data_IF_942276669811
#
_entry.id   IF_942276669811
#
_cell.length_a   1.000
_cell.length_b   1.000
_cell.length_c   1.000
_cell.angle_alpha   90.00
_cell.angle_beta   90.00
_cell.angle_gamma   90.00
#
_symmetry.space_group_name_H-M   'P 1'
#
loop_
_entity.id
_entity.type
_entity.pdbx_description
1 polymer ?
#
# COMPACT_ATOMS: atom_id res chain seq x y z
N UNK A 1 25.16 -5.01 -82.25
CA UNK A 1 24.16 -5.88 -81.80
C UNK A 1 23.73 -5.54 -80.49
N UNK A 2 22.41 -5.60 -79.98
CA UNK A 2 22.18 -5.11 -79.24
C UNK A 2 22.36 -5.22 -77.93
N UNK A 3 22.61 -4.06 -76.63
CA UNK A 3 22.41 -3.90 -75.66
C UNK A 3 20.90 -3.68 -75.33
N UNK A 4 20.56 -4.64 -74.16
CA UNK A 4 19.43 -4.19 -73.29
C UNK A 4 20.09 -3.89 -71.93
N UNK A 5 19.20 -3.02 -71.58
CA UNK A 5 19.43 -2.39 -70.15
C UNK A 5 18.19 -3.07 -69.56
N UNK A 6 18.68 -3.20 -68.27
CA UNK A 6 17.88 -3.45 -67.61
C UNK A 6 17.60 -2.63 -66.33
N UNK A 7 16.23 -1.98 -66.06
CA UNK A 7 15.93 -0.96 -65.31
C UNK A 7 16.18 -1.22 -63.97
N UNK A 8 16.86 -0.91 -62.69
CA UNK A 8 16.28 -1.42 -61.42
C UNK A 8 15.19 -0.53 -60.70
N UNK A 9 13.79 -0.82 -60.27
CA UNK A 9 12.59 -0.39 -59.91
C UNK A 9 13.36 -0.33 -58.36
N UNK A 10 13.63 0.79 -57.38
CA UNK A 10 13.84 0.93 -55.92
C UNK A 10 12.63 0.77 -55.48
N UNK A 11 12.21 -0.01 -54.84
CA UNK A 11 10.89 0.23 -53.81
C UNK A 11 11.48 0.93 -52.73
N UNK A 12 10.66 1.88 -51.91
CA UNK A 12 10.87 2.80 -50.96
C UNK A 12 10.07 1.88 -50.28
N UNK A 13 10.25 1.32 -49.02
CA UNK A 13 9.35 1.01 -48.19
C UNK A 13 9.21 1.69 -47.17
N UNK A 14 8.18 2.92 -46.81
CA UNK A 14 8.44 3.61 -45.85
C UNK A 14 7.65 2.96 -44.40
N UNK A 15 8.47 2.18 -43.59
CA UNK A 15 8.27 1.86 -42.38
C UNK A 15 7.54 3.47 -41.73
N UNK A 16 5.84 3.35 -41.61
CA UNK A 16 5.28 4.60 -40.87
C UNK A 16 5.26 3.49 -39.28
N UNK A 17 6.33 3.94 -38.38
CA UNK A 17 6.42 3.83 -36.93
C UNK A 17 5.29 4.77 -36.28
N UNK A 18 4.03 3.51 -36.39
CA UNK A 18 2.94 4.39 -35.50
C UNK A 18 3.08 4.03 -34.22
N UNK A 19 3.62 4.97 -33.36
CA UNK A 19 3.56 5.18 -31.97
C UNK A 19 2.02 4.92 -31.89
N UNK A 20 1.27 3.89 -31.62
CA UNK A 20 0.18 3.77 -30.58
C UNK A 20 0.40 4.29 -29.55
N UNK A 21 -0.36 5.40 -28.87
CA UNK A 21 -0.44 6.23 -27.79
C UNK A 21 -1.58 5.25 -27.18
N UNK A 22 -0.98 4.92 -26.29
CA UNK A 22 -2.31 3.40 -25.25
C UNK A 22 -2.47 4.59 -24.23
N UNK A 23 -3.52 4.93 -24.28
CA UNK A 23 -4.49 5.88 -23.58
C UNK A 23 -4.64 4.46 -22.41
N UNK A 24 -3.87 4.80 -21.55
CA UNK A 24 -4.04 4.28 -19.84
C UNK A 24 -5.30 5.05 -19.59
N UNK A 25 -6.57 3.53 -19.27
CA UNK A 25 -7.89 3.41 -18.91
C UNK A 25 -7.57 4.00 -17.58
N UNK A 26 -8.94 4.83 -17.05
CA UNK A 26 -8.88 5.07 -16.02
C UNK A 26 -8.53 4.42 -14.30
N UNK A 27 -8.79 2.92 -14.80
CA UNK A 27 -8.69 1.95 -14.26
C UNK A 27 -6.86 1.17 -13.30
N UNK A 28 -5.85 1.86 -14.65
CA UNK A 28 -4.69 1.67 -14.60
C UNK A 28 -4.32 2.73 -13.69
N UNK A 29 -4.73 4.07 -13.39
CA UNK A 29 -4.36 5.14 -12.31
C UNK A 29 -4.33 4.81 -10.68
N UNK A 30 -5.19 4.15 -10.46
CA UNK A 30 -5.37 3.78 -8.99
C UNK A 30 -4.30 2.09 -8.93
N UNK A 31 -3.89 1.83 -9.70
CA UNK A 31 -2.61 0.52 -9.31
C UNK A 31 -0.74 1.40 -9.44
N UNK A 32 -1.25 2.45 -10.10
CA UNK A 32 -0.10 3.33 -10.31
C UNK A 32 0.28 4.24 -9.32
N UNK A 33 -0.65 4.47 -8.27
CA UNK A 33 -0.85 5.13 -7.22
C UNK A 33 0.17 4.68 -5.96
N UNK A 34 0.29 3.42 -5.92
CA UNK A 34 0.67 2.72 -5.25
C UNK A 34 2.56 2.09 -5.21
N UNK A 35 2.85 2.01 -6.51
CA UNK A 35 4.06 1.68 -6.91
C UNK A 35 5.20 3.21 -7.25
N UNK A 36 5.93 3.99 -6.19
CA UNK A 36 6.58 5.00 -6.63
C UNK A 36 8.00 4.75 -7.37
N UNK A 37 8.55 3.55 -7.10
CA UNK A 37 9.80 3.17 -7.56
C UNK A 37 9.34 1.89 -8.67
N UNK A 38 9.75 1.50 -9.73
CA UNK A 38 9.68 0.72 -10.30
C UNK A 38 10.57 -0.26 -9.65
N UNK A 39 10.40 -1.24 -9.63
CA UNK A 39 11.14 -2.48 -8.64
C UNK A 39 11.54 -2.66 -7.66
N UNK A 40 10.82 -1.58 -6.78
CA UNK A 40 10.75 -1.80 -5.55
C UNK A 40 9.00 -2.26 -4.86
N UNK A 41 9.27 -3.39 -4.06
CA UNK A 41 8.14 -3.85 -2.98
C UNK A 41 7.20 -2.36 -2.20
N UNK A 42 6.20 -2.44 -2.01
CA UNK A 42 5.49 -1.76 -1.10
C UNK A 42 5.62 -2.61 -0.11
N UNK A 43 5.67 -2.00 1.29
CA UNK A 43 5.75 -2.90 2.30
C UNK A 43 4.43 -2.66 2.84
N UNK A 44 3.64 -3.58 3.72
CA UNK A 44 2.42 -3.40 4.35
C UNK A 44 2.79 -3.64 5.67
N UNK A 45 2.96 -2.58 6.48
CA UNK A 45 3.07 -2.33 8.02
C UNK A 45 1.77 -3.02 8.99
N UNK A 46 1.68 -4.21 9.28
CA UNK A 46 0.50 -4.50 9.64
C UNK A 46 0.38 -4.25 11.23
N UNK A 47 -0.02 -4.10 12.38
CA UNK A 47 -0.76 -3.92 13.86
C UNK A 47 -1.68 -4.40 14.19
N UNK A 48 -1.80 -5.02 15.47
CA UNK A 48 -3.27 -5.31 15.93
C UNK A 48 -3.39 -5.31 16.77
N UNK A 49 -4.31 -4.85 17.34
CA UNK A 49 -4.95 -4.55 18.73
C UNK A 49 -6.37 -5.15 19.55
N UNK A 50 -6.35 -5.30 20.63
CA UNK A 50 -7.70 -5.46 21.12
C UNK A 50 -7.90 -5.23 22.01
N UNK A 51 -9.43 -4.73 22.22
CA UNK A 51 -10.31 -4.07 23.40
C UNK A 51 -11.20 -4.64 23.79
N UNK A 52 -11.68 -4.32 25.20
CA UNK A 52 -12.75 -4.56 25.83
C UNK A 52 -14.49 -4.14 24.78
N UNK A 53 -15.05 -5.49 24.31
CA UNK A 53 -16.12 -4.51 23.39
C UNK A 53 -16.94 -3.58 23.93
N UNK A 54 -17.02 -3.23 25.03
CA UNK A 54 -17.92 -1.55 25.66
C UNK A 54 -17.09 -0.36 25.54
N UNK A 55 -15.58 -0.51 25.30
CA UNK A 55 -14.84 0.22 24.68
C UNK A 55 -14.75 0.60 23.12
N UNK A 56 -14.91 -0.32 21.90
CA UNK A 56 -14.65 -0.57 20.99
C UNK A 56 -14.83 0.75 19.88
N UNK A 57 -16.01 1.14 20.19
CA UNK A 57 -16.38 2.74 19.55
C UNK A 57 -15.58 3.98 19.87
N UNK A 58 -15.30 3.72 21.21
CA UNK A 58 -14.56 4.88 21.99
C UNK A 58 -13.17 4.84 21.36
N UNK A 59 -12.66 3.76 21.40
CA UNK A 59 -10.90 3.49 20.63
C UNK A 59 -11.17 3.84 19.15
N UNK A 60 -12.16 2.71 18.42
CA UNK A 60 -12.15 3.00 16.93
C UNK A 60 -11.78 4.67 16.66
N UNK A 61 -12.80 5.68 17.40
CA UNK A 61 -12.84 7.42 16.89
C UNK A 61 -11.68 7.44 17.11
N UNK A 62 -11.08 7.48 18.21
CA UNK A 62 -9.19 7.51 19.19
C UNK A 62 -8.78 7.28 17.72
N UNK A 63 -8.53 6.08 17.70
CA UNK A 63 -7.21 5.33 16.73
C UNK A 63 -7.72 6.02 15.35
N UNK A 64 -8.84 5.82 14.83
CA UNK A 64 -9.30 6.44 13.48
C UNK A 64 -8.49 8.17 13.24
N UNK A 65 -8.66 8.98 14.52
CA UNK A 65 -8.17 10.40 14.41
C UNK A 65 -6.72 10.15 14.40
N UNK A 66 -6.26 9.68 15.39
CA UNK A 66 -4.35 9.36 15.24
C UNK A 66 -3.89 9.21 13.75
N UNK A 67 -4.65 7.97 13.14
CA UNK A 67 -3.89 7.70 11.81
C UNK A 67 -4.14 8.54 10.71
N UNK A 68 -4.90 9.09 10.62
CA UNK A 68 -5.61 10.45 9.93
C UNK A 68 -3.93 10.98 9.40
N UNK A 69 -3.15 11.25 10.37
CA UNK A 69 -1.91 11.81 9.69
C UNK A 69 -0.95 10.70 9.10
N UNK A 70 -0.96 9.61 8.88
CA UNK A 70 -0.54 8.86 8.06
C UNK A 70 -0.24 9.46 7.06
N UNK A 71 -1.07 9.67 6.03
CA UNK A 71 -0.68 10.02 4.27
C UNK A 71 0.46 11.55 4.63
N UNK A 72 0.77 12.25 5.35
CA UNK A 72 1.85 13.62 5.73
C UNK A 72 2.99 12.70 6.32
N UNK A 73 3.15 11.17 6.49
CA UNK A 73 4.77 11.36 6.83
C UNK A 73 5.26 10.78 5.52
N UNK A 74 6.30 11.18 5.19
CA UNK A 74 7.37 10.63 4.19
C UNK A 74 7.35 9.23 4.12
N UNK A 75 7.22 9.28 2.27
CA UNK A 75 6.82 7.36 2.14
C UNK A 75 5.68 6.68 2.29
N UNK A 76 4.41 6.93 3.33
CA UNK A 76 3.78 6.39 3.64
C UNK A 76 2.67 6.93 2.05
N UNK A 77 2.13 5.15 1.57
CA UNK A 77 0.96 5.47 0.75
C UNK A 77 -0.75 5.20 1.62
N UNK A 78 -0.43 5.29 1.79
CA UNK A 78 -1.81 5.10 2.87
C UNK A 78 -2.14 4.13 3.94
N UNK A 79 -3.24 3.45 3.98
CA UNK A 79 -4.00 2.97 5.55
C UNK A 79 -5.04 2.71 5.13
N UNK A 80 -5.23 0.94 5.95
CA UNK A 80 -6.66 0.86 6.60
C UNK A 80 -6.90 0.65 7.76
N UNK A 81 -8.34 0.85 8.25
CA UNK A 81 -8.32 0.17 9.69
C UNK A 81 -9.13 -0.26 9.17
N UNK A 82 -9.38 -1.78 9.79
CA UNK A 82 -10.46 -2.68 9.95
C UNK A 82 -10.86 -3.28 11.68
N UNK A 83 -11.96 -3.57 11.41
CA UNK A 83 -12.84 -4.09 12.99
C UNK A 83 -13.44 -5.16 12.76
N UNK A 84 -12.95 -5.97 13.86
CA UNK A 84 -13.96 -7.30 14.02
C UNK A 84 -14.46 -7.17 15.25
N UNK A 85 -15.97 -7.25 15.64
CA UNK A 85 -16.43 -7.65 17.08
C UNK A 85 -16.37 -8.85 17.29
N UNK A 86 -16.17 -9.70 18.40
CA UNK A 86 -16.02 -10.87 18.43
C UNK A 86 -14.70 -11.50 17.71
N UNK A 87 -14.66 -12.61 18.10
CA UNK A 87 -13.46 -13.22 17.10
C UNK A 87 -13.11 -14.34 17.80
N UNK A 88 -11.87 -15.02 17.96
CA UNK A 88 -11.41 -16.58 18.47
C UNK A 88 -11.08 -16.47 19.68
N UNK A 89 -11.22 -15.20 20.69
CA UNK A 89 -10.65 -14.79 21.89
C UNK A 89 -12.24 -14.65 22.80
N UNK A 90 -13.29 -14.83 21.83
CA UNK A 90 -14.64 -14.24 22.06
C UNK A 90 -15.43 -13.12 22.43
N UNK A 91 -16.71 -12.70 22.29
CA UNK A 91 -17.20 -11.97 22.13
C UNK A 91 -17.59 -10.83 23.02
N UNK A 92 -16.30 -11.17 23.85
CA UNK A 92 -16.49 -10.03 25.12
C UNK A 92 -15.59 -8.74 24.50
N UNK A 93 -14.71 -9.35 23.32
CA UNK A 93 -13.66 -7.92 22.83
C UNK A 93 -14.14 -8.24 21.61
N UNK A 94 -13.78 -7.07 20.98
CA UNK A 94 -13.16 -6.16 19.50
C UNK A 94 -11.75 -6.37 19.37
N UNK A 95 -11.58 -6.66 18.24
CA UNK A 95 -10.12 -6.81 17.27
C UNK A 95 -9.93 -5.52 16.94
N UNK A 96 -8.48 -4.74 16.63
CA UNK A 96 -8.56 -3.89 15.38
C UNK A 96 -7.76 -4.06 14.65
N UNK A 97 -7.38 -3.86 13.78
CA UNK A 97 -6.21 -4.08 12.31
C UNK A 97 -5.78 -3.33 11.34
N UNK A 98 -4.38 -2.22 11.87
CA UNK A 98 -4.37 -1.11 11.08
C UNK A 98 -2.92 -1.85 10.32
N UNK A 99 -3.06 -1.40 8.58
CA UNK A 99 -2.39 -2.01 7.69
C UNK A 99 -2.15 -0.51 7.32
N UNK A 100 -0.86 -0.17 7.52
CA UNK A 100 -0.25 1.71 6.40
C UNK A 100 0.70 0.66 5.73
N UNK A 101 0.52 1.40 4.61
CA UNK A 101 1.44 1.07 3.36
C UNK A 101 2.74 1.97 3.01
N UNK A 102 3.94 1.36 2.96
CA UNK A 102 5.12 2.40 2.76
C UNK A 102 6.05 1.88 1.29
N UNK A 103 6.94 2.85 1.04
CA UNK A 103 7.41 2.99 -0.33
C UNK A 103 8.79 2.40 -0.14
N UNK A 104 8.87 1.92 1.58
CA UNK A 104 9.93 0.85 1.39
C UNK A 104 10.23 1.07 3.06
N UNK A 105 11.39 0.31 3.26
CA UNK A 105 11.69 -0.06 5.10
C UNK A 105 12.43 0.94 5.73
N UNK A 106 12.80 1.92 4.94
CA UNK A 106 13.86 2.79 4.78
C UNK A 106 13.01 4.01 5.54
N UNK A 107 11.82 3.96 4.34
CA UNK A 107 10.33 5.06 5.38
C UNK A 107 10.12 4.48 6.34
N UNK A 108 10.02 3.27 6.86
CA UNK A 108 9.10 3.18 8.35
C UNK A 108 10.37 3.39 9.39
N UNK A 109 11.60 3.29 8.81
CA UNK A 109 12.87 3.30 9.97
C UNK A 109 12.67 4.47 10.06
N UNK A 110 12.77 5.42 9.23
CA UNK A 110 12.52 7.23 9.75
C UNK A 110 11.45 7.52 10.30
N UNK A 111 9.66 6.65 10.78
CA UNK A 111 8.70 6.76 10.99
C UNK A 111 8.63 6.33 12.70
N UNK A 112 9.21 4.95 12.42
CA UNK A 112 9.52 3.62 13.71
C UNK A 112 10.92 3.79 14.65
N UNK A 113 11.93 4.48 14.06
CA UNK A 113 13.00 4.38 14.38
C UNK A 113 14.03 3.39 14.21
N UNK A 114 14.58 2.70 14.86
CA UNK A 114 15.62 1.79 14.37
C UNK A 114 15.29 0.20 14.20
N UNK A 115 14.50 0.12 14.87
CA UNK A 115 13.76 -1.66 15.08
C UNK A 115 12.24 -1.07 14.15
N UNK A 116 12.23 -1.68 12.91
CA UNK A 116 11.11 -1.40 12.16
C UNK A 116 10.31 -1.94 12.53
N UNK A 117 10.16 -3.01 13.15
CA UNK A 117 9.17 -4.19 13.68
C UNK A 117 8.67 -3.28 14.95
N UNK A 118 8.91 -2.82 15.62
CA UNK A 118 8.73 -1.85 17.16
C UNK A 118 6.73 -1.35 16.89
N UNK A 119 6.52 -1.54 17.42
CA UNK A 119 4.90 -0.78 17.90
C UNK A 119 5.22 0.83 17.95
N UNK A 120 4.75 0.96 17.61
CA UNK A 120 4.04 2.64 17.57
C UNK A 120 3.15 3.16 18.33
N UNK A 121 3.74 2.82 19.90
CA UNK A 121 2.36 3.24 21.17
C UNK A 121 1.56 4.26 20.97
N UNK A 122 0.52 4.88 20.86
CA UNK A 122 -0.46 5.96 20.95
C UNK A 122 -0.54 6.46 22.48
N UNK A 123 -0.34 7.62 22.91
CA UNK A 123 -0.33 8.11 24.20
C UNK A 123 -1.44 7.65 25.26
N UNK A 124 -2.92 6.93 24.83
CA UNK A 124 -3.71 6.68 24.87
C UNK A 124 -4.35 4.97 24.96
N UNK A 125 -3.53 4.48 24.54
CA UNK A 125 -3.58 2.40 23.74
C UNK A 125 -3.84 2.10 24.81
N UNK A 126 -3.38 2.51 26.03
CA UNK A 126 -3.26 1.92 28.00
C UNK A 126 -4.29 2.24 28.24
N UNK A 127 -5.41 2.94 27.79
CA UNK A 127 -6.62 3.08 28.61
C UNK A 127 -7.63 2.17 28.02
N UNK A 128 -7.17 1.60 26.51
CA UNK A 128 -8.46 1.05 25.91
C UNK A 128 -8.02 -0.40 25.61
N UNK A 129 -6.62 -0.99 25.39
CA UNK A 129 -6.03 -1.67 25.32
C UNK A 129 -5.81 -2.86 25.98
N UNK A 130 -6.21 -3.86 25.97
CA UNK A 130 -6.44 -5.41 26.94
C UNK A 130 -4.82 -6.28 26.51
N UNK A 131 -3.96 -5.85 25.36
CA UNK A 131 -3.15 -6.51 25.07
C UNK A 131 -2.72 -5.83 23.75
N UNK A 132 -1.11 -5.37 23.31
CA UNK A 132 -0.98 -5.15 22.40
C UNK A 132 0.75 -5.90 21.90
N UNK A 133 0.50 -6.29 20.73
CA UNK A 133 1.65 -7.05 20.46
C UNK A 133 3.08 -6.12 20.54
N UNK A 134 3.78 -6.43 20.64
CA UNK A 134 5.02 -4.95 21.04
C UNK A 134 5.55 -5.04 19.47
N UNK A 135 5.42 -6.10 18.92
CA UNK A 135 5.91 -6.18 17.61
C UNK A 135 4.88 -6.07 16.64
N UNK A 136 5.22 -5.21 15.14
CA UNK A 136 4.83 -5.04 14.23
C UNK A 136 5.11 -6.62 12.70
N UNK A 137 4.38 -6.58 12.13
CA UNK A 137 4.87 -7.13 10.89
C UNK A 137 4.85 -6.25 9.63
N UNK A 138 6.09 -6.23 8.69
CA UNK A 138 6.32 -5.60 7.54
C UNK A 138 5.98 -6.80 6.31
N UNK A 139 5.25 -6.68 5.70
CA UNK A 139 5.11 -7.54 4.93
C UNK A 139 5.30 -6.99 3.25
N UNK A 140 6.14 -7.87 2.22
CA UNK A 140 6.00 -7.25 1.44
C UNK A 140 4.91 -7.53 0.26
N UNK A 141 4.27 -6.34 -0.26
CA UNK A 141 2.83 -6.31 -0.80
C UNK A 141 3.04 -7.11 -2.59
N UNK A 142 2.53 -8.22 -2.30
CA UNK A 142 2.94 -8.99 -3.92
C UNK A 142 2.24 -8.82 -4.69
N UNK A 143 1.11 -8.62 -4.52
CA UNK A 143 -0.51 -8.27 -5.26
C UNK A 143 -1.65 -7.14 -4.74
N UNK A 144 -1.65 -6.06 -5.45
CA UNK A 144 -2.81 -5.40 -4.94
C UNK A 144 -4.20 -5.15 -6.15
N UNK A 145 -5.38 -5.73 -5.68
CA UNK A 145 -6.08 -5.44 -6.46
C UNK A 145 -7.12 -5.20 -6.14
N UNK A 146 -7.60 -4.35 -4.77
CA UNK A 146 -8.23 -3.63 -4.46
C UNK A 146 -9.08 -2.30 -5.46
N UNK A 147 -10.27 -2.51 -5.54
CA UNK A 147 -11.54 -1.54 -6.77
C UNK A 147 -11.30 -0.47 -5.84
N UNK A 148 -11.60 0.69 -5.68
CA UNK A 148 -12.39 1.83 -5.36
C UNK A 148 -13.79 1.49 -5.46
#
# INVERSE_FOLDING_TARGET
MRAMLAGAFAVVVSLGLGVAARTLGADDRGLMAMSTRPGQPVIARVWHGKTPREKADAYEKYLAGAITKFPSIKGNLGYQLMRIDGGPDGDQYTEFQVISYWESLEAIHAYAGEDVRRTHDLPRDKEFLVGMEPLVRNYELRVNALRP
#
